data_IF_624046881622
#
_entry.id   IF_624046881622
#
_cell.length_a   1.000
_cell.length_b   1.000
_cell.length_c   1.000
_cell.angle_alpha   90.00
_cell.angle_beta   90.00
_cell.angle_gamma   90.00
#
_symmetry.space_group_name_H-M   'P 1'
#
loop_
_entity.id
_entity.type
_entity.pdbx_description
1 polymer ?
#
# COMPACT_ATOMS: atom_id res chain seq x y z
N UNK A 1 -7.63 -27.71 -3.58
CA UNK A 1 -6.43 -26.73 -3.54
C UNK A 1 -5.47 -26.50 -4.65
N UNK A 2 -5.55 -24.71 -5.15
CA UNK A 2 -5.13 -24.77 -6.62
C UNK A 2 -3.67 -24.47 -6.25
N UNK A 3 -3.27 -23.76 -5.48
CA UNK A 3 -2.32 -23.56 -5.29
C UNK A 3 -0.95 -24.49 -5.10
N UNK A 4 -1.16 -25.41 -4.87
CA UNK A 4 -0.33 -26.68 -4.60
C UNK A 4 0.04 -27.42 -5.35
N UNK A 5 -0.49 -27.06 -6.93
CA UNK A 5 -0.62 -27.39 -8.48
C UNK A 5 0.93 -27.42 -9.05
N UNK A 6 1.28 -28.23 -9.81
CA UNK A 6 2.54 -27.87 -10.58
C UNK A 6 1.95 -27.00 -11.96
N UNK A 7 1.00 -26.95 -12.03
CA UNK A 7 -0.02 -25.79 -13.05
C UNK A 7 0.17 -24.83 -12.71
N UNK A 8 0.04 -24.43 -11.37
CA UNK A 8 -0.62 -23.00 -10.10
C UNK A 8 1.59 -22.53 -10.58
N UNK A 9 2.37 -23.03 -9.77
CA UNK A 9 3.79 -22.78 -9.88
C UNK A 9 4.10 -22.26 -11.22
N UNK A 10 4.42 -22.97 -12.10
CA UNK A 10 4.54 -22.57 -13.88
C UNK A 10 3.46 -21.40 -14.21
N UNK A 11 2.71 -21.44 -13.56
CA UNK A 11 1.87 -20.30 -14.85
C UNK A 11 1.96 -18.60 -13.71
N UNK A 12 2.69 -19.12 -12.05
CA UNK A 12 2.84 -17.66 -11.27
C UNK A 12 4.67 -17.62 -12.01
N UNK A 13 5.44 -18.42 -12.20
CA UNK A 13 6.57 -18.18 -12.72
C UNK A 13 6.69 -17.12 -14.07
N UNK A 14 5.79 -17.87 -15.26
CA UNK A 14 5.46 -17.61 -16.50
C UNK A 14 5.03 -16.04 -16.53
N UNK A 15 3.64 -15.99 -15.84
CA UNK A 15 3.46 -14.53 -15.50
C UNK A 15 4.33 -13.41 -15.26
N UNK A 16 5.46 -13.99 -14.23
CA UNK A 16 6.22 -12.76 -13.36
C UNK A 16 6.67 -12.70 -14.65
N UNK A 17 7.41 -13.97 -15.72
CA UNK A 17 8.41 -13.20 -16.73
C UNK A 17 7.77 -12.48 -17.37
N UNK A 18 6.11 -12.76 -17.78
CA UNK A 18 5.53 -11.88 -18.98
C UNK A 18 5.34 -10.30 -18.22
N UNK A 19 5.44 -9.94 -17.05
CA UNK A 19 5.14 -8.86 -16.44
C UNK A 19 6.59 -8.31 -16.51
N UNK A 20 7.99 -9.26 -16.06
CA UNK A 20 9.04 -8.56 -16.35
C UNK A 20 9.29 -7.93 -17.52
N UNK A 21 8.74 -8.66 -18.81
CA UNK A 21 9.12 -8.62 -20.10
C UNK A 21 8.22 -6.59 -20.54
N UNK A 22 7.22 -6.48 -19.90
CA UNK A 22 6.36 -5.33 -19.85
C UNK A 22 6.72 -4.51 -18.75
N UNK A 23 7.75 -4.04 -17.97
CA UNK A 23 8.79 -3.30 -17.05
C UNK A 23 7.80 -3.18 -16.01
N UNK A 24 6.77 -4.49 -15.08
CA UNK A 24 6.03 -4.36 -14.15
C UNK A 24 6.64 -4.96 -13.31
N UNK A 25 6.77 -4.76 -12.52
CA UNK A 25 7.18 -5.55 -11.01
C UNK A 25 6.23 -6.01 -9.62
N UNK A 26 6.07 -7.07 -9.64
CA UNK A 26 5.13 -7.34 -8.39
C UNK A 26 5.84 -8.24 -7.73
N UNK A 27 4.73 -8.13 -6.33
CA UNK A 27 5.56 -9.13 -5.31
C UNK A 27 4.93 -10.88 -5.77
N UNK A 28 5.59 -12.05 -5.76
CA UNK A 28 4.81 -13.57 -6.09
C UNK A 28 3.96 -13.22 -5.47
N UNK A 29 3.70 -13.01 -4.33
CA UNK A 29 2.23 -13.73 -3.58
C UNK A 29 1.03 -13.03 -4.20
N UNK A 30 1.32 -11.56 -4.83
CA UNK A 30 0.30 -11.05 -5.65
C UNK A 30 -0.34 -11.77 -7.03
N UNK A 31 1.21 -12.10 -7.48
CA UNK A 31 0.40 -12.84 -9.22
C UNK A 31 -0.51 -14.11 -8.30
N UNK A 32 -0.07 -14.83 -7.73
CA UNK A 32 0.06 -15.93 -6.82
C UNK A 32 -2.07 -15.48 -6.47
N UNK A 33 -2.38 -14.62 -5.61
CA UNK A 33 -3.36 -14.30 -5.52
C UNK A 33 -3.97 -14.11 -7.10
N UNK A 34 -3.81 -13.29 -7.59
CA UNK A 34 -4.14 -13.18 -8.81
C UNK A 34 -4.68 -13.92 -9.65
N UNK A 35 -3.85 -14.94 -10.47
CA UNK A 35 -3.64 -16.20 -10.44
C UNK A 35 -5.01 -17.72 -9.83
N UNK A 36 -4.96 -17.10 -8.75
CA UNK A 36 -5.84 -18.08 -8.12
C UNK A 36 -7.30 -17.19 -8.18
N UNK A 37 -7.60 -16.01 -8.01
CA UNK A 37 -8.71 -15.48 -8.36
C UNK A 37 -9.25 -15.30 -9.70
N UNK A 38 -8.42 -15.41 -10.63
CA UNK A 38 -8.86 -15.53 -11.84
C UNK A 38 -9.26 -17.05 -12.18
N UNK A 39 -8.15 -18.45 -12.50
CA UNK A 39 -8.84 -19.67 -12.49
C UNK A 39 -9.92 -19.97 -11.54
N UNK A 40 -10.53 -19.34 -10.64
CA UNK A 40 -11.61 -19.42 -10.18
C UNK A 40 -12.64 -18.71 -10.70
N UNK A 41 -12.72 -17.48 -10.94
CA UNK A 41 -13.87 -16.26 -11.78
C UNK A 41 -14.31 -17.69 -13.30
N UNK A 42 -12.97 -17.94 -14.16
CA UNK A 42 -13.56 -18.41 -15.34
C UNK A 42 -13.67 -20.40 -14.96
N UNK A 43 -13.56 -20.24 -13.93
CA UNK A 43 -14.04 -21.80 -13.31
C UNK A 43 -15.85 -21.68 -13.20
N UNK A 44 -15.87 -20.44 -12.23
CA UNK A 44 -17.31 -20.31 -11.98
C UNK A 44 -18.24 -19.56 -13.18
N UNK A 45 -17.80 -19.04 -14.01
CA UNK A 45 -18.41 -18.61 -15.13
C UNK A 45 -18.58 -19.31 -15.90
N UNK A 46 -17.78 -20.76 -16.49
CA UNK A 46 -17.89 -22.18 -17.09
C UNK A 46 -18.80 -22.90 -16.43
N UNK A 47 -19.41 -22.80 -15.17
CA UNK A 47 -19.92 -23.87 -13.97
C UNK A 47 -18.94 -24.98 -14.41
N UNK A 48 -17.87 -24.80 -14.37
CA UNK A 48 -16.77 -25.90 -13.79
C UNK A 48 -15.85 -26.14 -13.09
N UNK A 49 -14.76 -27.38 -12.81
CA UNK A 49 -14.08 -27.36 -11.67
C UNK A 49 -12.99 -26.38 -11.80
N UNK A 50 -12.07 -26.02 -11.05
CA UNK A 50 -11.07 -24.90 -11.08
C UNK A 50 -9.48 -25.67 -11.86
N UNK A 51 -9.76 -27.09 -11.40
CA UNK A 51 -8.69 -27.70 -12.44
C UNK A 51 -8.80 -27.72 -13.96
N UNK A 52 -10.14 -27.62 -14.22
CA UNK A 52 -10.55 -27.58 -15.61
C UNK A 52 -9.99 -26.07 -16.18
N UNK A 53 -10.64 -25.35 -15.42
CA UNK A 53 -10.72 -23.84 -15.77
C UNK A 53 -8.90 -23.45 -16.41
N UNK A 54 -7.96 -24.38 -15.84
CA UNK A 54 -6.26 -24.23 -15.78
C UNK A 54 -6.59 -24.44 -17.75
N UNK A 55 -7.31 -24.92 -18.26
CA UNK A 55 -6.96 -24.85 -19.80
C UNK A 55 -7.46 -23.64 -20.55
N UNK A 56 -7.98 -22.59 -20.07
CA UNK A 56 -8.23 -21.32 -20.57
C UNK A 56 -7.41 -20.34 -19.83
N UNK A 57 -5.98 -20.56 -18.79
CA UNK A 57 -5.29 -19.58 -18.15
C UNK A 57 -4.19 -19.53 -19.34
N UNK A 58 -4.17 -18.17 -19.88
CA UNK A 58 -3.18 -17.32 -20.16
C UNK A 58 -2.07 -16.59 -19.99
N UNK A 59 -0.84 -16.90 -19.43
CA UNK A 59 -0.03 -15.92 -18.65
C UNK A 59 0.00 -14.55 -19.06
N UNK A 60 0.21 -14.68 -20.49
CA UNK A 60 1.01 -13.10 -21.60
C UNK A 60 -0.61 -12.57 -21.21
N UNK A 61 -1.89 -12.77 -21.48
CA UNK A 61 -3.02 -11.84 -21.33
C UNK A 61 -3.43 -11.55 -19.61
N UNK A 62 -3.10 -12.63 -18.93
CA UNK A 62 -3.17 -12.05 -17.43
C UNK A 62 -2.04 -10.75 -17.18
N UNK A 63 -0.91 -11.37 -17.69
CA UNK A 63 0.24 -10.03 -17.57
C UNK A 63 0.02 -8.73 -18.16
N UNK A 64 -0.55 -8.82 -19.57
CA UNK A 64 -1.36 -7.84 -20.15
C UNK A 64 -2.27 -7.00 -19.07
N UNK A 65 -3.51 -7.66 -18.83
CA UNK A 65 -4.45 -6.93 -18.24
C UNK A 65 -3.77 -6.68 -17.09
N UNK A 66 -3.02 -7.26 -16.26
CA UNK A 66 -2.13 -6.68 -15.09
C UNK A 66 -1.83 -5.30 -15.23
N UNK A 67 -0.84 -5.16 -16.67
CA UNK A 67 0.07 -4.23 -16.87
C UNK A 67 -0.86 -3.15 -17.04
N UNK A 68 -2.00 -3.29 -17.63
CA UNK A 68 -2.79 -2.34 -18.50
C UNK A 68 -3.63 -1.92 -16.97
N UNK A 69 -3.99 -2.78 -15.94
CA UNK A 69 -4.44 -1.63 -14.97
C UNK A 69 -3.70 -0.84 -14.20
N UNK A 70 -2.06 -1.19 -13.85
CA UNK A 70 -1.08 -0.41 -13.07
C UNK A 70 -0.64 0.58 -14.11
N UNK A 71 -0.93 0.60 -15.52
CA UNK A 71 -0.82 1.79 -16.01
C UNK A 71 -1.93 2.76 -16.29
N UNK A 72 -3.20 1.95 -16.06
CA UNK A 72 -4.38 2.80 -15.79
C UNK A 72 -4.75 3.45 -14.31
N UNK A 73 -3.62 3.00 -13.52
CA UNK A 73 -3.94 3.69 -12.01
C UNK A 73 -2.62 4.48 -12.08
N UNK A 74 -1.67 4.55 -12.80
CA UNK A 74 -0.50 5.32 -13.00
C UNK A 74 -0.85 6.59 -13.70
N UNK A 75 -1.85 6.72 -14.83
CA UNK A 75 -2.35 7.11 -15.47
C UNK A 75 -3.23 7.95 -15.24
N UNK A 76 -4.61 7.70 -14.20
CA UNK A 76 -5.65 7.81 -13.61
C UNK A 76 -4.85 8.83 -12.27
N UNK A 77 -4.23 8.78 -11.55
CA UNK A 77 -3.13 9.33 -10.80
C UNK A 77 -3.06 10.60 -11.43
N UNK A 78 -2.46 10.52 -13.34
CA UNK A 78 -2.01 12.15 -13.61
C UNK A 78 -2.78 12.55 -14.20
N UNK A 79 -4.14 12.19 -14.60
CA UNK A 79 -5.36 12.63 -15.18
C UNK A 79 -6.62 13.58 -14.75
N UNK A 80 -6.39 13.43 -13.52
CA UNK A 80 -7.75 14.29 -12.76
C UNK A 80 -7.11 15.72 -12.45
N UNK A 81 -6.09 16.23 -12.92
CA UNK A 81 -5.44 17.37 -12.89
C UNK A 81 -5.39 17.56 -10.98
N UNK A 82 -5.40 17.17 -10.18
CA UNK A 82 -5.04 16.77 -8.95
C UNK A 82 -4.03 16.09 -9.34
N UNK A 83 -3.14 16.69 -8.89
CA UNK A 83 -1.62 16.48 -9.33
C UNK A 83 -1.38 15.38 -8.06
N UNK A 84 -0.61 14.73 -8.71
CA UNK A 84 0.10 13.36 -7.68
C UNK A 84 0.26 13.96 -6.64
N UNK A 85 -0.49 13.94 -5.23
CA UNK A 85 -0.22 14.52 -3.92
C UNK A 85 1.25 14.05 -3.24
N UNK A 86 2.44 15.13 -3.54
CA UNK A 86 3.66 15.38 -2.89
C UNK A 86 3.90 14.07 -1.79
N UNK A 87 4.43 13.34 -1.99
CA UNK A 87 4.60 12.38 -0.76
C UNK A 87 5.34 13.11 -0.19
N UNK A 88 5.25 13.40 1.00
CA UNK A 88 5.59 14.13 2.24
C UNK A 88 7.26 13.54 2.26
N UNK A 89 7.45 14.65 2.43
CA UNK A 89 8.94 14.57 2.44
C UNK A 89 9.17 13.58 3.61
N UNK A 90 10.84 13.10 3.73
CA UNK A 90 11.27 11.76 3.87
C UNK A 90 11.65 12.21 5.65
N UNK A 91 11.63 13.50 5.96
CA UNK A 91 11.40 14.35 7.39
C UNK A 91 10.58 14.86 7.89
N UNK A 92 8.96 15.09 7.52
CA UNK A 92 7.70 15.32 7.80
C UNK A 92 7.54 14.80 9.06
N UNK A 93 7.44 15.81 9.88
CA UNK A 93 6.60 15.70 11.42
C UNK A 93 5.70 14.82 11.86
N UNK A 94 4.44 14.70 11.00
CA UNK A 94 3.16 14.11 10.61
C UNK A 94 3.87 12.98 10.40
N UNK A 95 4.28 12.23 9.08
CA UNK A 95 4.75 11.07 8.86
C UNK A 95 5.51 10.51 10.23
N UNK A 96 6.80 11.08 10.65
CA UNK A 96 7.24 10.64 11.98
C UNK A 96 6.42 10.33 13.32
N UNK A 97 5.14 10.90 13.62
CA UNK A 97 4.22 10.86 14.19
C UNK A 97 3.29 9.62 14.03
N UNK A 98 3.22 9.55 12.53
CA UNK A 98 2.47 8.06 12.58
C UNK A 98 3.60 6.84 12.76
N UNK A 99 4.56 7.13 12.14
CA UNK A 99 5.67 6.12 12.38
C UNK A 99 5.83 6.02 14.37
N UNK A 100 5.58 7.04 15.06
CA UNK A 100 5.73 6.90 16.52
C UNK A 100 4.38 6.30 16.95
N UNK A 101 3.29 5.96 16.38
CA UNK A 101 2.02 5.40 16.70
C UNK A 101 2.13 3.83 16.55
N UNK A 102 3.18 3.54 15.62
CA UNK A 102 3.13 2.17 15.34
C UNK A 102 3.57 1.03 16.40
N UNK A 103 4.17 1.25 17.04
CA UNK A 103 4.20 0.23 18.79
C UNK A 103 3.03 0.45 19.67
N UNK A 104 2.31 1.30 19.48
CA UNK A 104 1.47 1.56 20.81
C UNK A 104 0.10 1.01 19.78
N UNK A 105 -0.07 1.01 18.74
CA UNK A 105 -0.79 0.36 17.55
C UNK A 105 -1.04 -1.04 17.93
N UNK A 106 0.18 -1.46 17.60
CA UNK A 106 0.31 -2.82 17.74
C UNK A 106 0.51 -3.78 19.32
N UNK A 107 0.83 -3.54 20.15
CA UNK A 107 0.52 -3.30 21.42
C UNK A 107 -0.96 -3.71 21.62
N UNK A 108 -1.59 -2.13 21.63
CA UNK A 108 -3.00 -2.33 21.85
C UNK A 108 -4.38 -3.28 20.65
N UNK A 109 -3.38 -3.74 19.83
CA UNK A 109 -4.54 -4.65 18.95
C UNK A 109 -3.86 -5.73 19.10
N UNK A 110 -2.88 -6.21 20.11
CA UNK A 110 -2.70 -7.35 20.67
C UNK A 110 -1.47 -8.35 19.52
N UNK A 111 -0.84 -7.63 18.40
CA UNK A 111 -0.15 -8.06 17.29
C UNK A 111 -0.73 -8.13 15.90
N UNK A 112 -2.03 -7.69 16.33
CA UNK A 112 -2.98 -7.45 14.43
C UNK A 112 -2.00 -6.58 13.59
N UNK A 113 -0.82 -7.11 12.90
CA UNK A 113 -0.04 -6.73 11.92
C UNK A 113 -0.88 -5.69 10.86
N UNK A 114 -2.32 -6.82 10.42
CA UNK A 114 -3.28 -5.88 9.71
C UNK A 114 -3.77 -4.73 10.02
N UNK A 115 -4.54 -4.90 10.98
CA UNK A 115 -4.68 -3.54 11.68
C UNK A 115 -4.32 -2.32 12.29
N UNK A 116 -3.16 -2.67 12.19
CA UNK A 116 -1.98 -1.79 12.58
C UNK A 116 -1.51 -0.86 10.67
N UNK A 117 -1.73 -1.91 9.64
CA UNK A 117 -1.17 -1.58 8.30
C UNK A 117 -2.36 -0.58 7.86
N UNK A 118 -3.35 -1.22 8.19
CA UNK A 118 -4.71 0.02 7.86
C UNK A 118 -5.02 1.02 8.39
N UNK A 119 -4.55 1.43 9.70
CA UNK A 119 -4.56 2.76 10.61
C UNK A 119 -3.56 3.37 9.80
N UNK A 120 -2.00 2.94 10.06
CA UNK A 120 -1.13 3.61 9.15
C UNK A 120 -0.96 4.29 7.88
N UNK A 121 -2.04 3.44 7.11
CA UNK A 121 -2.28 3.68 5.09
C UNK A 121 -3.05 4.66 5.53
N UNK A 122 -4.32 4.85 6.53
CA UNK A 122 -5.59 5.89 6.49
C UNK A 122 -5.27 7.12 6.92
N UNK A 123 -4.29 7.48 8.18
CA UNK A 123 -3.45 8.10 8.99
C UNK A 123 -2.62 9.07 7.82
N UNK A 124 -1.99 8.19 6.92
CA UNK A 124 -0.59 8.67 6.21
C UNK A 124 -1.82 9.31 5.11
N UNK A 125 -2.43 9.00 4.31
CA UNK A 125 -3.69 9.18 3.21
C UNK A 125 -4.40 10.42 3.88
N UNK A 126 -4.88 10.64 4.97
CA UNK A 126 -5.92 12.10 5.52
C UNK A 126 -4.19 12.75 5.75
N UNK A 127 -2.66 12.49 6.44
CA UNK A 127 -2.39 13.81 6.18
C UNK A 127 -2.05 14.12 4.74
N UNK A 128 -1.30 13.40 4.08
CA UNK A 128 -1.45 13.53 2.26
C UNK A 128 -2.54 14.40 1.95
N UNK A 129 -3.64 14.43 2.30
CA UNK A 129 -4.83 14.83 2.05
C UNK A 129 -4.74 16.00 2.30
N UNK A 130 -4.51 16.64 3.81
CA UNK A 130 -4.85 17.49 4.01
C UNK A 130 -3.49 18.47 3.40
N UNK A 131 -2.11 18.19 3.51
CA UNK A 131 -1.19 18.69 2.41
C UNK A 131 -1.34 18.87 1.45
N UNK A 132 -2.09 18.26 0.51
CA UNK A 132 -2.38 18.42 -1.17
C UNK A 132 -3.92 19.22 -0.93
N UNK A 133 -4.43 19.18 -0.03
CA UNK A 133 -5.36 20.60 0.25
C UNK A 133 -5.18 22.06 -0.25
N UNK A 134 -4.18 22.32 0.64
CA UNK A 134 -3.28 23.89 0.85
C UNK A 134 -3.06 24.07 -0.56
N UNK A 135 -2.57 23.22 -1.45
CA UNK A 135 -2.47 23.12 -2.85
C UNK A 135 -2.80 23.43 -3.51
N UNK A 136 -3.97 23.02 -3.44
CA UNK A 136 -5.31 22.22 -4.35
C UNK A 136 -6.03 23.14 -4.83
N UNK A 137 -5.67 23.65 -6.35
CA UNK A 137 -6.95 25.03 -6.81
C UNK A 137 -8.48 24.18 -6.69
N UNK A 138 -9.11 25.04 -6.17
CA UNK A 138 -11.03 24.83 -5.62
C UNK A 138 -11.19 24.33 -4.27
N UNK A 139 -9.92 23.39 -3.51
CA UNK A 139 -10.29 23.26 -2.59
C UNK A 139 -10.20 24.54 -1.20
N UNK A 140 -10.45 25.77 -1.66
CA UNK A 140 -10.14 26.69 -0.83
C UNK A 140 -11.50 26.89 0.62
N UNK A 141 -12.10 26.37 0.19
CA UNK A 141 -13.70 26.54 1.51
C UNK A 141 -14.04 25.49 2.24
N UNK A 142 -13.51 24.07 1.92
CA UNK A 142 -13.85 22.73 2.44
C UNK A 142 -13.73 23.00 4.05
N UNK A 143 -13.23 23.54 5.08
CA UNK A 143 -12.87 22.57 5.89
C UNK A 143 -12.72 23.23 7.61
N UNK A 144 -14.20 24.21 7.34
CA UNK A 144 -14.46 24.82 8.27
C UNK A 144 -13.50 26.58 9.28
N UNK A 145 -13.79 26.21 10.23
CA UNK A 145 -12.53 27.23 11.41
C UNK A 145 -11.16 27.03 11.75
N UNK A 146 -11.51 25.40 11.30
CA UNK A 146 -10.00 25.03 11.36
C UNK A 146 -8.68 25.11 10.65
N UNK A 147 -8.66 26.17 9.40
CA UNK A 147 -7.52 26.39 8.42
C UNK A 147 -6.54 26.05 8.43
N UNK A 148 -6.31 25.57 7.18
CA UNK A 148 -4.89 26.45 6.28
C UNK A 148 -3.80 26.88 6.61
N UNK A 149 -3.32 26.03 7.14
CA UNK A 149 -1.85 25.92 7.79
C UNK A 149 -1.01 24.92 7.61
N UNK A 150 -0.96 23.97 6.98
CA UNK A 150 -0.49 23.27 7.29
C UNK A 150 1.52 23.36 7.53
N UNK A 151 2.19 24.08 7.50
CA UNK A 151 3.02 24.99 8.23
C UNK A 151 3.10 25.42 9.57
N UNK A 152 1.58 25.77 9.79
CA UNK A 152 1.70 26.13 11.63
C UNK A 152 1.48 24.29 12.25
N UNK A 153 0.87 23.65 11.77
CA UNK A 153 0.67 22.08 12.01
C UNK A 153 2.15 21.43 12.22
N UNK A 154 3.45 21.57 11.26
CA UNK A 154 4.06 20.82 11.23
C UNK A 154 5.11 21.92 12.54
N UNK A 155 4.82 23.07 12.36
CA UNK A 155 5.68 23.92 13.56
C UNK A 155 4.82 23.35 14.85
N UNK A 156 3.61 23.27 14.97
CA UNK A 156 3.00 22.91 16.21
C UNK A 156 3.06 21.37 16.53
N UNK A 157 3.58 20.06 15.89
CA UNK A 157 4.21 19.01 16.18
C UNK A 157 5.47 19.18 16.23
N UNK A 158 6.59 19.59 15.83
CA UNK A 158 8.02 19.64 15.73
C UNK A 158 7.59 20.72 17.35
N UNK A 159 7.11 21.86 17.84
CA UNK A 159 7.30 22.19 19.02
C UNK A 159 6.56 21.38 20.28
N UNK A 160 5.79 20.62 19.93
CA UNK A 160 5.44 19.39 20.74
C UNK A 160 6.31 18.30 21.05
N UNK A 161 6.86 17.94 20.05
CA UNK A 161 8.11 16.79 19.95
C UNK A 161 8.98 17.06 19.22
N UNK A 162 9.98 17.51 19.61
CA UNK A 162 11.31 18.73 19.06
C UNK A 162 12.08 17.49 18.54
N UNK A 163 12.02 16.58 18.54
CA UNK A 163 12.74 15.03 18.65
C UNK A 163 11.77 14.21 17.57
N UNK A 164 10.65 14.54 17.32
CA UNK A 164 9.96 13.93 16.58
C UNK A 164 10.46 12.83 15.40
N UNK A 165 11.23 13.34 14.62
CA UNK A 165 12.04 12.80 13.38
C UNK A 165 12.91 11.61 13.65
N UNK A 166 13.13 11.89 15.15
CA UNK A 166 14.12 10.29 15.94
C UNK A 166 13.53 8.80 15.33
N UNK A 167 11.94 9.05 14.77
CA UNK A 167 11.46 7.69 14.90
C UNK A 167 11.17 7.59 13.20
N UNK A 168 12.65 8.22 12.08
CA UNK A 168 13.14 7.90 11.29
C UNK A 168 14.18 7.19 11.08
N UNK A 169 14.49 7.29 12.64
CA UNK A 169 16.12 6.50 12.94
C UNK A 169 15.73 5.12 13.29
N UNK A 170 16.19 3.84 12.46
CA UNK A 170 16.34 2.26 11.98
C UNK A 170 16.40 1.61 13.87
N UNK A 171 17.38 2.58 14.71
CA UNK A 171 17.40 1.82 15.36
C UNK A 171 16.92 2.16 17.02
N UNK A 172 16.50 3.47 16.95
CA UNK A 172 15.49 4.05 17.72
C UNK A 172 14.05 3.18 17.32
N UNK A 173 13.60 3.23 16.17
CA UNK A 173 12.20 2.43 15.94
C UNK A 173 12.16 1.25 16.24
N UNK A 174 13.40 0.48 15.86
CA UNK A 174 13.58 -1.06 16.02
C UNK A 174 13.58 -1.50 17.83
N UNK A 175 13.70 -0.64 18.45
CA UNK A 175 14.17 -0.74 20.04
C UNK A 175 12.90 -0.51 20.39
N UNK A 176 12.33 0.56 19.93
CA UNK A 176 10.67 0.63 20.36
C UNK A 176 9.90 -0.17 20.20
N UNK A 177 9.82 -0.82 18.42
CA UNK A 177 9.35 -2.38 18.44
C UNK A 177 9.26 -3.36 19.56
N UNK A 178 10.39 -3.74 19.65
CA UNK A 178 11.19 -4.51 20.40
C UNK A 178 10.43 -4.56 22.07
N UNK A 179 10.41 -3.25 22.09
CA UNK A 179 9.95 -3.07 23.42
C UNK A 179 8.46 -3.30 23.73
N UNK A 180 7.34 -3.65 22.55
CA UNK A 180 6.13 -4.33 22.25
C UNK A 180 5.49 -5.65 22.66
N UNK A 181 6.89 -6.63 23.10
CA UNK A 181 6.74 -8.18 22.87
C UNK A 181 6.49 -8.28 21.60
N UNK A 182 6.36 -7.91 20.54
CA UNK A 182 5.82 -8.13 19.52
C UNK A 182 7.41 -8.40 18.28
N UNK A 183 7.72 -8.61 17.65
CA UNK A 183 8.80 -8.93 16.44
C UNK A 183 8.10 -9.08 15.02
N UNK A 184 8.94 -8.29 14.41
CA UNK A 184 8.03 -8.42 13.03
C UNK A 184 9.88 -9.62 12.56
N UNK A 185 9.58 -10.61 12.13
CA UNK A 185 10.48 -11.50 11.65
C UNK A 185 10.10 -11.46 10.04
N UNK A 186 11.16 -11.08 8.86
CA UNK A 186 11.17 -11.44 8.09
C UNK A 186 11.60 -12.97 7.84
N UNK A 187 10.39 -13.79 7.28
CA UNK A 187 10.76 -15.00 6.69
C UNK A 187 11.65 -15.10 5.22
#
# INVERSE_FOLDING_TARGET
MVRNTKAFREAVAETLAELARRGVTLAPATVEDTIERNVRAVADQLGIQARSAWRYFDAAALADTIAHSVKELEDSSAYDGAGQAPMPPKDNPELALILAGVPDALAQTGGDLYAVILNVAVNAWTAGHIHGEDDCEGCEGGRGPTGHDWQARMRTLTEMQPDITKWFDRDVWTRAMSSTGFTVNRA
#
